data_IF_206036267272
#
_entry.id   IF_206036267272
#
_cell.length_a   1.000
_cell.length_b   1.000
_cell.length_c   1.000
_cell.angle_alpha   90.00
_cell.angle_beta   90.00
_cell.angle_gamma   90.00
#
_symmetry.space_group_name_H-M   'P 1'
#
loop_
_entity.id
_entity.type
_entity.pdbx_description
1 polymer ?
#
# COMPACT_ATOMS: atom_id res chain seq x y z
N UNK A 1 -28.75 35.93 -71.03
CA UNK A 1 -29.82 37.08 -71.72
C UNK A 1 -30.58 37.20 -69.94
N UNK A 2 -30.76 38.63 -69.16
CA UNK A 2 -31.08 39.23 -68.08
C UNK A 2 -31.06 38.38 -67.08
N UNK A 3 -30.60 38.94 -65.52
CA UNK A 3 -29.87 40.27 -65.20
C UNK A 3 -29.64 40.41 -63.82
N UNK A 4 -28.41 40.84 -63.40
CA UNK A 4 -27.91 40.47 -62.30
C UNK A 4 -29.24 41.86 -61.37
N UNK A 5 -29.33 41.73 -59.61
CA UNK A 5 -29.75 42.70 -58.84
C UNK A 5 -29.01 42.56 -57.46
N UNK A 6 -27.75 43.13 -56.81
CA UNK A 6 -27.80 43.66 -55.79
C UNK A 6 -28.36 44.10 -54.68
N UNK A 7 -28.60 43.36 -53.58
CA UNK A 7 -28.84 44.49 -52.35
C UNK A 7 -28.43 43.50 -50.94
N UNK A 8 -27.51 44.70 -50.16
CA UNK A 8 -26.98 44.29 -48.63
C UNK A 8 -28.12 44.78 -48.22
N UNK A 9 -28.46 43.87 -46.18
CA UNK A 9 -28.59 44.30 -45.24
C UNK A 9 -28.39 43.40 -44.17
N UNK A 10 -27.15 43.51 -43.03
CA UNK A 10 -26.87 44.76 -42.17
C UNK A 10 -28.12 43.92 -40.94
N UNK A 11 -26.77 43.29 -40.28
CA UNK A 11 -27.60 43.17 -38.47
C UNK A 11 -28.43 42.68 -37.51
N UNK A 12 -28.46 41.64 -37.21
CA UNK A 12 -28.36 41.59 -35.85
C UNK A 12 -27.44 40.11 -35.16
N UNK A 13 -27.16 40.38 -33.94
CA UNK A 13 -25.99 39.20 -33.57
C UNK A 13 -27.13 38.41 -32.37
N UNK A 14 -27.04 37.22 -32.71
CA UNK A 14 -27.40 36.30 -31.81
C UNK A 14 -26.78 36.28 -30.16
N UNK A 15 -27.66 36.93 -29.08
CA UNK A 15 -27.11 36.64 -28.18
C UNK A 15 -26.67 34.89 -27.32
N UNK A 16 -25.49 34.70 -27.47
CA UNK A 16 -25.14 33.11 -27.19
C UNK A 16 -25.20 33.31 -25.64
N UNK A 17 -26.98 32.79 -25.27
CA UNK A 17 -27.08 32.55 -23.73
C UNK A 17 -26.03 31.51 -23.26
N UNK A 18 -24.80 32.10 -22.77
CA UNK A 18 -24.13 31.11 -21.69
C UNK A 18 -24.36 30.51 -20.56
N UNK A 19 -25.10 29.47 -20.79
CA UNK A 19 -25.87 28.59 -19.96
C UNK A 19 -24.53 27.80 -18.61
N UNK A 20 -24.34 29.18 -18.01
CA UNK A 20 -23.23 28.57 -16.63
C UNK A 20 -23.44 26.99 -16.74
N UNK A 21 -23.49 25.74 -16.59
CA UNK A 21 -23.05 24.58 -16.14
C UNK A 21 -22.52 25.06 -14.89
N UNK A 22 -22.90 25.51 -13.63
CA UNK A 22 -22.14 25.44 -12.49
C UNK A 22 -21.58 24.09 -12.26
N UNK A 23 -20.60 23.75 -12.82
CA UNK A 23 -20.31 22.17 -11.89
C UNK A 23 -19.85 22.33 -10.73
N UNK A 24 -21.24 21.83 -9.95
CA UNK A 24 -20.88 21.56 -8.19
C UNK A 24 -19.86 20.40 -8.06
N UNK A 25 -18.90 20.99 -8.03
CA UNK A 25 -17.85 19.81 -7.34
C UNK A 25 -18.60 19.55 -5.96
N UNK A 26 -19.20 18.55 -6.33
CA UNK A 26 -19.49 17.52 -5.00
C UNK A 26 -17.76 17.34 -4.72
N UNK A 27 -17.24 17.87 -3.59
CA UNK A 27 -16.38 17.25 -2.95
C UNK A 27 -16.92 15.94 -2.38
N UNK A 28 -16.98 14.84 -2.99
CA UNK A 28 -17.01 14.10 -2.45
C UNK A 28 -16.37 13.41 -1.18
N UNK A 29 -16.51 13.21 -0.14
CA UNK A 29 -16.10 13.18 0.91
C UNK A 29 -16.41 11.55 0.99
N UNK A 30 -15.30 10.82 0.83
CA UNK A 30 -15.09 9.92 0.30
C UNK A 30 -14.61 9.32 1.67
N UNK A 31 -15.39 9.42 2.92
CA UNK A 31 -15.49 8.83 4.18
C UNK A 31 -16.25 7.81 3.99
N UNK A 32 -15.75 6.87 3.17
CA UNK A 32 -16.40 5.23 3.40
C UNK A 32 -15.80 5.21 5.25
N UNK A 33 -17.42 4.40 4.91
CA UNK A 33 -17.51 4.39 6.50
C UNK A 33 -16.37 3.58 6.88
N UNK A 34 -15.71 3.59 7.61
CA UNK A 34 -14.65 2.75 8.62
C UNK A 34 -15.57 1.81 9.29
N UNK A 35 -15.26 0.84 9.56
CA UNK A 35 -15.97 -0.38 10.00
C UNK A 35 -15.86 -0.07 11.84
N UNK A 36 -17.04 -0.35 12.87
CA UNK A 36 -17.10 0.45 13.72
C UNK A 36 -15.69 -0.54 14.79
N UNK A 37 -15.30 -1.50 14.32
CA UNK A 37 -13.94 -1.89 15.11
C UNK A 37 -12.47 -1.24 14.60
N UNK A 38 -12.71 -0.87 13.24
CA UNK A 38 -11.08 0.01 12.83
C UNK A 38 -11.02 1.17 13.36
N UNK A 39 -12.46 2.01 14.00
CA UNK A 39 -12.10 3.48 14.11
C UNK A 39 -11.84 3.38 16.00
N UNK A 40 -11.84 2.57 16.73
CA UNK A 40 -11.35 1.84 17.94
C UNK A 40 -9.72 2.07 17.99
N UNK A 41 -9.03 1.41 16.82
CA UNK A 41 -7.41 0.92 16.64
C UNK A 41 -6.81 2.22 17.09
N UNK A 42 -7.37 3.68 16.04
CA UNK A 42 -6.48 4.78 16.58
C UNK A 42 -6.90 5.45 17.71
N UNK A 43 -5.76 5.71 18.73
CA UNK A 43 -6.17 6.88 19.68
C UNK A 43 -6.41 7.77 19.67
N UNK A 44 -7.14 8.56 20.64
CA UNK A 44 -7.49 9.80 20.60
C UNK A 44 -6.37 10.93 20.57
N UNK A 45 -4.98 10.27 20.53
CA UNK A 45 -4.33 11.92 20.27
C UNK A 45 -3.71 11.50 19.01
N UNK A 46 -3.99 10.21 18.22
CA UNK A 46 -3.97 10.25 16.14
C UNK A 46 -4.67 11.08 15.81
N UNK A 47 -6.25 10.90 16.27
CA UNK A 47 -7.43 11.51 15.94
C UNK A 47 -6.87 13.33 15.67
N UNK A 48 -6.71 13.48 17.22
CA UNK A 48 -6.48 14.78 16.97
C UNK A 48 -4.98 15.50 16.04
N UNK A 49 -4.13 15.06 16.31
CA UNK A 49 -2.94 15.27 15.15
C UNK A 49 -3.28 15.03 13.85
N UNK A 50 -4.02 14.33 13.32
CA UNK A 50 -4.35 14.29 12.03
C UNK A 50 -5.78 15.26 12.00
N UNK A 51 -6.83 15.31 12.52
CA UNK A 51 -8.00 16.33 12.36
C UNK A 51 -7.36 17.71 12.10
N UNK A 52 -6.74 18.12 13.18
CA UNK A 52 -5.28 19.51 13.54
C UNK A 52 -4.76 19.72 12.66
N UNK A 53 -4.77 20.69 11.24
CA UNK A 53 -3.27 21.07 10.90
C UNK A 53 -2.28 21.65 11.82
N UNK A 54 -2.49 22.61 13.00
CA UNK A 54 -1.59 23.01 14.06
C UNK A 54 -1.10 21.88 14.65
N UNK A 55 -1.13 20.89 14.81
CA UNK A 55 -0.73 19.54 15.05
C UNK A 55 -0.47 18.72 14.06
N UNK A 56 -0.49 18.53 13.14
CA UNK A 56 0.42 17.45 12.04
C UNK A 56 1.47 17.20 11.84
N UNK A 57 2.24 18.34 13.07
CA UNK A 57 3.52 18.11 12.82
C UNK A 57 4.05 16.89 14.22
N UNK A 58 3.30 16.49 14.90
CA UNK A 58 3.53 15.60 15.53
C UNK A 58 2.93 13.84 14.79
N UNK A 59 2.24 14.46 13.83
CA UNK A 59 1.87 12.71 13.64
C UNK A 59 2.75 11.84 12.91
N UNK A 60 3.95 11.80 12.84
CA UNK A 60 5.23 10.98 12.56
C UNK A 60 5.80 10.24 13.81
N UNK A 61 5.35 10.60 15.10
CA UNK A 61 5.92 10.43 16.41
C UNK A 61 4.70 9.68 17.17
N UNK A 62 3.49 9.81 17.28
CA UNK A 62 2.32 9.54 17.30
C UNK A 62 1.75 8.14 16.42
N UNK A 63 2.10 8.00 15.24
CA UNK A 63 2.05 6.87 14.29
C UNK A 63 3.29 5.67 14.67
N UNK A 64 4.25 6.25 14.91
CA UNK A 64 5.07 5.72 15.49
C UNK A 64 5.12 5.23 16.76
N UNK A 65 4.54 5.38 17.82
CA UNK A 65 3.70 5.05 19.13
C UNK A 65 2.71 3.68 19.11
N UNK A 66 1.42 4.38 17.70
CA UNK A 66 0.62 3.42 17.52
C UNK A 66 1.38 2.28 17.34
N UNK A 67 2.33 2.27 16.40
CA UNK A 67 2.83 1.22 15.54
C UNK A 67 3.40 0.52 16.00
N UNK A 68 4.50 0.85 17.66
CA UNK A 68 5.12 0.18 18.69
C UNK A 68 4.99 0.03 20.16
N UNK A 69 3.73 0.60 20.43
CA UNK A 69 3.39 0.68 21.71
C UNK A 69 2.26 -0.67 21.77
N UNK A 70 1.83 -1.04 23.19
CA UNK A 70 0.60 -1.83 23.31
C UNK A 70 -0.24 -0.97 23.28
N UNK A 71 -2.02 -1.75 22.77
CA UNK A 71 -3.24 -1.02 22.72
C UNK A 71 -3.93 -1.95 23.94
N UNK A 72 -4.46 -1.02 24.53
CA UNK A 72 -5.47 -1.26 25.49
C UNK A 72 -6.91 -0.79 24.88
N UNK A 73 -7.65 -2.35 24.27
CA UNK A 73 -8.99 -2.03 23.79
C UNK A 73 -10.13 -1.54 24.72
N UNK A 74 -11.06 -0.96 24.09
CA UNK A 74 -12.09 -0.30 25.39
C UNK A 74 -13.18 -0.58 24.05
N UNK A 75 -14.41 -1.12 24.17
CA UNK A 75 -15.80 -1.39 23.77
C UNK A 75 -16.32 0.21 23.39
N UNK A 76 -16.27 0.04 21.75
CA UNK A 76 -17.02 1.08 21.13
C UNK A 76 -16.15 2.58 21.58
N UNK A 77 -14.81 2.50 22.23
CA UNK A 77 -14.24 3.81 22.56
C UNK A 77 -12.36 3.27 21.59
N UNK A 78 -12.06 4.41 20.76
CA UNK A 78 -10.42 4.62 21.25
C UNK A 78 -9.99 4.21 21.82
N UNK A 79 -9.04 3.18 21.81
CA UNK A 79 -7.50 2.50 22.37
C UNK A 79 -7.00 3.53 22.99
N UNK A 80 -5.91 3.13 24.03
CA UNK A 80 -5.59 3.65 24.75
C UNK A 80 -4.20 2.90 24.46
N UNK A 81 -2.95 3.59 24.64
CA UNK A 81 -1.69 3.00 23.99
C UNK A 81 -1.11 3.27 25.59
N UNK A 82 -0.17 1.85 25.97
CA UNK A 82 0.56 1.70 26.77
C UNK A 82 2.29 1.01 26.46
N UNK A 83 2.75 1.50 27.94
CA UNK A 83 4.08 0.99 27.32
C UNK A 83 4.74 -0.55 26.95
N UNK A 84 4.00 -1.60 27.94
CA UNK A 84 3.69 -2.95 27.41
C UNK A 84 2.88 -3.42 27.96
N UNK A 85 2.79 -4.73 27.40
CA UNK A 85 1.13 -5.72 27.19
C UNK A 85 1.42 -6.93 28.45
N UNK A 86 0.70 -6.43 29.61
CA UNK A 86 0.28 -7.70 30.79
C UNK A 86 -1.10 -8.31 30.65
N UNK A 87 -1.62 -9.24 29.67
CA UNK A 87 -2.77 -9.66 29.58
C UNK A 87 -3.17 -10.45 31.46
N UNK A 88 -2.60 -10.91 32.31
CA UNK A 88 -2.80 -10.83 33.53
C UNK A 88 -3.71 -9.93 34.61
N UNK A 89 -3.08 -8.62 33.76
CA UNK A 89 -3.64 -7.13 34.61
C UNK A 89 -4.75 -6.85 33.50
N UNK A 90 -4.17 -6.81 32.16
CA UNK A 90 -5.09 -6.27 30.92
C UNK A 90 -5.89 -6.77 29.83
N UNK A 91 -6.76 -7.40 30.48
CA UNK A 91 -7.09 -9.37 29.42
C UNK A 91 -7.24 -8.66 27.82
N UNK A 92 -7.70 -7.37 28.00
CA UNK A 92 -7.83 -6.92 26.26
C UNK A 92 -6.92 -6.50 25.81
N UNK A 93 -5.40 -6.03 26.38
CA UNK A 93 -4.71 -5.75 25.87
C UNK A 93 -3.70 -6.69 25.00
N UNK A 94 -3.33 -6.51 23.76
CA UNK A 94 -2.72 -6.40 22.48
C UNK A 94 -1.89 -5.21 22.35
N UNK A 95 -0.25 -5.98 21.31
CA UNK A 95 0.71 -5.27 20.67
C UNK A 95 1.15 -5.85 19.34
N UNK A 96 1.47 -5.68 18.58
CA UNK A 96 2.16 -6.49 17.05
C UNK A 96 2.96 -7.82 17.62
N UNK A 97 2.91 -8.36 17.55
CA UNK A 97 3.27 -10.27 17.26
C UNK A 97 4.20 -10.25 16.04
N UNK A 98 5.65 -10.64 16.77
CA UNK A 98 6.94 -10.96 16.16
C UNK A 98 6.47 -12.43 15.47
N UNK A 99 5.91 -12.59 14.19
CA UNK A 99 5.70 -13.87 13.54
C UNK A 99 6.90 -14.96 13.76
N UNK A 100 8.08 -14.26 12.85
CA UNK A 100 9.41 -15.55 12.64
C UNK A 100 8.69 -15.61 11.08
N UNK A 101 10.03 -15.84 10.29
CA UNK A 101 10.05 -15.93 8.91
C UNK A 101 9.35 -16.89 8.31
N UNK A 102 9.10 -17.97 8.25
CA UNK A 102 8.51 -18.92 8.23
C UNK A 102 6.80 -19.14 8.13
N UNK A 103 6.81 -18.47 9.61
CA UNK A 103 5.15 -18.66 9.65
C UNK A 103 4.83 -17.53 8.75
N UNK A 104 5.29 -16.37 8.80
CA UNK A 104 4.79 -14.80 7.79
C UNK A 104 4.72 -15.60 6.65
N UNK A 105 5.51 -16.54 6.05
CA UNK A 105 5.52 -16.87 4.89
C UNK A 105 4.19 -17.64 4.81
N UNK A 106 4.12 -19.01 5.87
CA UNK A 106 2.26 -19.45 4.81
C UNK A 106 1.52 -19.15 5.75
N UNK A 107 1.61 -18.04 6.34
CA UNK A 107 0.12 -16.89 6.36
C UNK A 107 -0.33 -16.08 4.64
N UNK A 108 1.21 -15.40 4.23
CA UNK A 108 1.23 -14.87 3.00
C UNK A 108 0.77 -15.70 1.44
N UNK A 109 0.94 -17.03 1.58
CA UNK A 109 1.14 -17.51 0.43
C UNK A 109 -0.59 -18.46 1.16
N UNK A 110 -0.27 -19.13 2.23
CA UNK A 110 -1.50 -20.13 2.28
C UNK A 110 -2.65 -19.14 2.67
N UNK A 111 -3.02 -18.37 2.48
CA UNK A 111 -4.25 -17.33 3.32
C UNK A 111 -4.31 -16.14 2.70
N UNK A 112 -2.86 -15.26 2.64
CA UNK A 112 -3.61 -13.57 2.68
C UNK A 112 -3.96 -13.77 1.28
N UNK A 113 -3.14 -14.62 0.31
CA UNK A 113 -2.89 -14.00 -1.28
C UNK A 113 -3.96 -15.68 -1.83
N UNK A 114 -3.59 -16.49 -1.32
CA UNK A 114 -4.44 -17.84 -2.01
C UNK A 114 -6.18 -17.91 -2.78
N UNK A 115 -5.91 -17.59 -3.69
CA UNK A 115 -7.34 -17.75 -4.46
C UNK A 115 -7.53 -19.33 -4.52
N UNK A 116 -8.74 -19.47 -4.15
CA UNK A 116 -9.58 -20.58 -4.54
C UNK A 116 -10.69 -20.92 -5.75
N UNK A 117 -10.61 -21.85 -6.79
CA UNK A 117 -11.75 -21.62 -8.03
C UNK A 117 -12.06 -23.11 -8.04
N UNK A 118 -13.28 -23.73 -7.41
CA UNK A 118 -13.31 -24.82 -7.17
C UNK A 118 -12.64 -25.25 -6.28
N UNK A 119 -12.02 -27.04 -6.54
CA UNK A 119 -10.68 -27.45 -5.83
C UNK A 119 -9.39 -27.16 -6.75
N UNK A 120 -9.50 -26.40 -7.22
CA UNK A 120 -7.97 -25.44 -7.44
C UNK A 120 -7.24 -24.45 -6.65
N UNK A 121 -6.08 -24.13 -6.20
CA UNK A 121 -5.71 -22.93 -5.80
C UNK A 121 -4.69 -22.15 -6.40
N UNK A 122 -4.72 -21.16 -6.16
CA UNK A 122 -3.30 -19.88 -7.26
C UNK A 122 -2.88 -19.24 -6.32
N UNK A 123 -1.80 -18.56 -6.18
CA UNK A 123 -1.41 -17.03 -5.90
C UNK A 123 -1.21 -15.82 -6.87
N UNK A 124 -1.34 -14.93 -6.86
CA UNK A 124 -0.85 -13.79 -8.14
C UNK A 124 0.17 -13.39 -7.28
N UNK A 125 1.32 -13.24 -8.36
CA UNK A 125 2.23 -12.67 -8.65
C UNK A 125 2.20 -10.95 -8.88
N UNK A 126 2.26 -10.38 -7.35
CA UNK A 126 2.05 -8.92 -7.69
C UNK A 126 2.78 -7.93 -8.53
N UNK A 127 3.70 -8.14 -9.23
CA UNK A 127 4.65 -7.22 -9.94
C UNK A 127 4.30 -7.65 -11.57
N UNK A 128 3.44 -8.84 -11.69
CA UNK A 128 3.36 -9.27 -13.31
C UNK A 128 1.93 -9.59 -13.48
N UNK A 129 1.22 -9.46 -12.94
CA UNK A 129 -0.25 -9.79 -13.05
C UNK A 129 -0.95 -10.74 -12.68
N UNK A 130 0.41 -11.70 -12.72
CA UNK A 130 0.08 -13.24 -13.45
C UNK A 130 -0.47 -14.25 -12.13
N UNK A 131 -1.37 -15.08 -12.22
CA UNK A 131 -1.85 -16.43 -11.23
C UNK A 131 -1.09 -17.45 -11.19
N UNK A 132 -0.51 -17.91 -10.66
CA UNK A 132 0.77 -18.73 -10.18
C UNK A 132 -0.52 -20.39 -9.73
N UNK A 133 -1.09 -21.17 -10.34
CA UNK A 133 -1.89 -22.66 -9.79
C UNK A 133 -0.59 -23.74 -10.18
N UNK A 134 -1.05 -24.46 -10.06
CA UNK A 134 -0.31 -26.24 -9.67
C UNK A 134 0.39 -26.49 -10.75
N UNK A 135 -0.19 -26.02 -12.14
CA UNK A 135 0.55 -26.17 -13.37
C UNK A 135 2.40 -25.62 -13.38
N UNK A 136 1.96 -24.29 -12.80
CA UNK A 136 3.06 -23.34 -12.99
C UNK A 136 4.45 -24.63 -12.07
N UNK A 137 4.18 -25.31 -11.21
CA UNK A 137 5.03 -25.85 -9.94
C UNK A 137 5.06 -27.56 -10.41
N UNK A 138 5.80 -28.07 -11.26
CA UNK A 138 5.27 -29.21 -12.25
C UNK A 138 6.52 -30.19 -11.36
N UNK A 139 7.24 -29.63 -10.20
CA UNK A 139 8.65 -30.32 -9.75
C UNK A 139 8.70 -29.81 -8.09
N UNK A 140 7.83 -28.70 -8.12
CA UNK A 140 8.15 -28.14 -6.84
C UNK A 140 6.65 -28.38 -5.62
N UNK A 141 6.72 -27.40 -4.80
CA UNK A 141 5.23 -27.33 -3.97
C UNK A 141 4.27 -26.34 -4.39
N UNK A 142 2.98 -26.62 -5.12
CA UNK A 142 1.88 -25.77 -5.32
C UNK A 142 1.54 -24.74 -4.30
N UNK A 143 0.70 -24.05 -5.02
CA UNK A 143 -0.01 -23.31 -3.68
C UNK A 143 -1.26 -23.76 -3.00
N UNK A 144 -1.73 -23.69 -1.79
CA UNK A 144 -2.84 -24.28 -1.27
C UNK A 144 -2.63 -23.90 0.46
N UNK A 145 -3.72 -24.35 0.84
CA UNK A 145 -3.76 -23.53 2.22
C UNK A 145 -2.68 -24.04 3.35
N UNK A 146 -2.31 -23.30 4.11
CA UNK A 146 -1.31 -23.45 4.67
C UNK A 146 0.10 -23.42 4.19
N UNK A 147 0.45 -23.69 2.62
CA UNK A 147 1.45 -24.09 1.78
C UNK A 147 2.13 -23.13 1.75
N UNK A 148 3.38 -22.84 1.38
CA UNK A 148 4.97 -21.82 1.49
C UNK A 148 5.30 -22.87 -0.04
N UNK A 149 4.57 -22.22 -1.11
CA UNK A 149 4.89 -22.60 -2.44
C UNK A 149 6.80 -22.67 -2.95
N UNK A 150 6.80 -23.44 -4.09
CA UNK A 150 8.17 -23.36 -4.33
C UNK A 150 8.98 -22.29 -4.54
N UNK A 151 9.73 -21.67 -3.75
CA UNK A 151 10.37 -20.58 -3.88
C UNK A 151 11.37 -20.13 -5.41
N UNK A 152 11.52 -21.46 -5.46
CA UNK A 152 12.25 -20.86 -7.44
C UNK A 152 10.95 -20.84 -8.49
N UNK A 153 9.70 -20.67 -8.15
CA UNK A 153 9.06 -20.51 -9.26
C UNK A 153 7.75 -18.96 -8.22
N UNK A 154 7.46 -19.23 -7.19
CA UNK A 154 6.85 -17.84 -6.38
C UNK A 154 7.91 -17.78 -5.11
N UNK A 155 8.10 -16.48 -5.23
CA UNK A 155 9.24 -16.17 -4.23
C UNK A 155 8.46 -14.82 -3.23
N UNK A 156 9.04 -14.83 -1.78
CA UNK A 156 8.53 -13.49 -1.35
C UNK A 156 9.60 -12.61 -1.34
N UNK A 157 8.50 -10.88 -1.47
CA UNK A 157 9.12 -9.94 -2.62
C UNK A 157 9.26 -9.52 -0.21
N UNK A 158 9.86 -8.68 -0.26
CA UNK A 158 10.34 -7.67 0.84
C UNK A 158 10.58 -6.23 0.49
N UNK A 159 9.31 -5.75 0.11
CA UNK A 159 8.94 -4.22 -0.05
C UNK A 159 9.89 -3.27 0.05
N UNK A 160 10.35 -3.46 1.74
CA UNK A 160 11.64 -2.46 1.91
C UNK A 160 12.58 -3.68 2.22
N UNK A 161 14.00 -3.73 1.07
CA UNK A 161 14.87 -4.84 0.87
C UNK A 161 15.33 -5.03 2.20
N UNK A 162 15.50 -6.51 2.45
CA UNK A 162 16.24 -6.83 3.47
C UNK A 162 17.40 -6.46 4.18
N UNK A 163 18.25 -5.98 3.04
CA UNK A 163 19.62 -5.55 3.10
C UNK A 163 19.66 -4.39 3.79
N UNK A 164 18.74 -3.24 3.72
CA UNK A 164 18.07 -2.27 4.32
C UNK A 164 17.52 -2.12 5.57
N UNK A 165 17.38 -3.20 6.17
CA UNK A 165 17.00 -3.15 7.23
C UNK A 165 17.02 -2.38 8.79
N UNK A 166 16.33 -1.59 9.11
CA UNK A 166 16.64 -0.37 10.67
C UNK A 166 17.74 -1.88 10.99
N UNK A 167 18.98 -1.42 11.70
CA UNK A 167 19.34 -2.01 12.52
C UNK A 167 19.08 -1.46 14.32
N UNK A 168 17.92 -0.73 14.22
CA UNK A 168 17.79 -0.32 16.00
C UNK A 168 16.47 -1.44 16.14
N UNK A 169 15.92 -2.00 15.22
CA UNK A 169 15.13 -3.03 15.16
C UNK A 169 15.54 -4.54 15.37
N UNK A 170 14.86 -5.79 16.05
CA UNK A 170 15.04 -7.12 15.83
C UNK A 170 14.90 -7.10 13.95
N UNK A 171 16.13 -8.02 13.53
CA UNK A 171 15.59 -8.34 12.07
C UNK A 171 14.84 -9.37 12.24
N UNK A 172 14.14 -10.31 12.86
CA UNK A 172 13.17 -11.59 12.84
C UNK A 172 11.74 -10.30 12.87
N UNK A 173 11.47 -9.78 13.39
CA UNK A 173 10.36 -8.57 13.74
C UNK A 173 10.26 -7.92 12.02
N UNK A 174 11.06 -7.17 11.41
CA UNK A 174 11.17 -6.76 10.61
C UNK A 174 10.71 -7.45 9.23
N UNK A 175 11.67 -8.77 8.90
CA UNK A 175 11.62 -9.90 8.14
C UNK A 175 10.26 -10.66 8.07
N UNK A 176 9.80 -10.77 9.17
CA UNK A 176 8.35 -11.24 9.32
C UNK A 176 7.21 -10.53 9.37
N UNK A 177 7.30 -9.11 9.10
CA UNK A 177 6.23 -8.22 9.32
C UNK A 177 5.41 -7.92 7.75
N UNK A 178 4.36 -8.82 8.19
CA UNK A 178 3.60 -9.20 6.43
C UNK A 178 2.94 -8.09 5.77
N UNK A 179 3.05 -6.23 6.46
CA UNK A 179 2.91 -5.43 5.69
C UNK A 179 3.62 -4.96 4.51
N UNK A 180 5.08 -5.73 4.55
CA UNK A 180 5.92 -5.89 3.49
C UNK A 180 6.11 -7.25 2.86
N UNK A 181 5.57 -7.97 2.53
CA UNK A 181 5.84 -8.94 2.39
C UNK A 181 4.89 -9.25 1.13
N UNK A 182 4.75 -10.02 0.02
CA UNK A 182 4.18 -9.89 -0.83
C UNK A 182 4.69 -11.18 -2.09
N UNK A 183 3.59 -11.71 -2.55
CA UNK A 183 4.18 -12.90 -3.81
C UNK A 183 4.90 -12.85 -4.58
N UNK A 184 6.08 -12.60 -4.95
CA UNK A 184 5.92 -12.05 -6.38
C UNK A 184 7.10 -13.23 -6.86
N UNK A 185 7.02 -13.78 -8.63
CA UNK A 185 7.68 -14.65 -9.50
C UNK A 185 9.28 -13.86 -9.06
N UNK A 186 10.19 -15.42 -9.00
CA UNK A 186 11.37 -15.36 -8.53
C UNK A 186 12.42 -14.80 -8.95
N UNK A 187 12.07 -14.98 -10.52
CA UNK A 187 13.27 -14.15 -11.40
C UNK A 187 12.85 -12.61 -11.53
N UNK A 188 11.08 -12.24 -11.73
CA UNK A 188 11.06 -10.68 -11.51
C UNK A 188 11.37 -10.29 -9.98
N UNK A 189 11.41 -11.20 -8.90
CA UNK A 189 11.98 -10.65 -7.75
C UNK A 189 13.02 -10.58 -7.67
N UNK A 190 14.26 -11.59 -8.17
CA UNK A 190 15.68 -11.25 -8.53
C UNK A 190 15.77 -10.07 -9.34
N UNK A 191 15.45 -9.57 -10.24
CA UNK A 191 15.44 -8.47 -10.77
C UNK A 191 15.11 -7.25 -10.26
N UNK A 192 14.18 -7.51 -9.19
CA UNK A 192 13.99 -6.08 -8.26
C UNK A 192 15.02 -6.14 -7.44
N UNK A 193 15.67 -7.02 -7.15
CA UNK A 193 16.76 -6.68 -5.86
C UNK A 193 16.68 -5.76 -5.20
N UNK A 194 17.15 -4.79 -4.66
CA UNK A 194 17.22 -3.98 -4.00
C UNK A 194 16.95 -2.43 -4.41
N UNK A 195 17.11 -2.37 -5.90
CA UNK A 195 17.12 -0.99 -6.68
C UNK A 195 15.41 -0.13 -5.75
N UNK A 196 15.60 0.89 -5.73
CA UNK A 196 14.79 1.88 -5.01
C UNK A 196 13.46 1.54 -6.11
N UNK A 197 12.13 1.50 -5.54
CA UNK A 197 11.17 2.36 -6.80
C UNK A 197 11.26 3.29 -7.37
N UNK A 198 10.97 3.58 -8.86
CA UNK A 198 10.80 4.55 -9.82
C UNK A 198 10.42 4.12 -10.56
N UNK A 199 9.99 5.67 -11.53
CA UNK A 199 9.33 5.43 -12.75
C UNK A 199 10.40 5.12 -13.83
N UNK A 200 10.28 4.20 -14.54
CA UNK A 200 11.75 4.36 -15.65
C UNK A 200 11.35 4.78 -16.90
N UNK A 201 12.08 5.65 -17.31
CA UNK A 201 12.35 6.37 -18.66
C UNK A 201 13.25 5.68 -20.17
N UNK A 202 14.03 4.95 -19.23
CA UNK A 202 14.92 4.12 -19.57
C UNK A 202 15.20 2.63 -19.64
N UNK A 203 14.34 1.76 -20.31
CA UNK A 203 14.07 0.53 -19.81
C UNK A 203 15.71 -0.94 -20.34
N UNK A 204 15.87 -1.39 -18.94
CA UNK A 204 17.31 -1.77 -19.22
C UNK A 204 16.96 -3.94 -18.86
N UNK A 205 15.70 -3.55 -18.84
CA UNK A 205 15.42 -4.78 -18.67
C UNK A 205 14.10 -5.69 -17.89
N UNK A 206 12.95 -5.99 -18.72
CA UNK A 206 11.71 -5.87 -18.68
C UNK A 206 11.32 -7.77 -17.98
N UNK A 207 11.16 -7.96 -17.13
CA UNK A 207 10.98 -9.24 -16.54
C UNK A 207 9.31 -9.96 -17.11
N UNK A 208 8.70 -8.66 -17.43
CA UNK A 208 7.28 -9.36 -17.69
C UNK A 208 6.47 -8.16 -18.52
N UNK A 209 5.06 -8.14 -19.16
CA UNK A 209 5.02 -7.11 -19.57
C UNK A 209 4.75 -5.87 -18.69
N UNK A 210 4.55 -5.84 -17.46
CA UNK A 210 3.50 -4.51 -16.47
C UNK A 210 4.74 -4.55 -15.43
N UNK A 211 6.13 -4.98 -15.42
CA UNK A 211 6.87 -4.56 -14.61
C UNK A 211 8.34 -4.56 -15.82
N UNK A 212 8.95 -2.86 -14.77
CA UNK A 212 10.80 -2.83 -15.72
C UNK A 212 11.58 -2.64 -15.11
N UNK A 213 12.49 -2.92 -14.86
CA UNK A 213 14.15 -2.66 -14.32
C UNK A 213 14.85 -1.04 -15.18
N UNK A 214 14.49 -0.38 -15.14
CA UNK A 214 15.72 0.58 -15.47
C UNK A 214 16.15 1.79 -14.97
N UNK A 215 16.37 3.11 -16.28
CA UNK A 215 17.23 3.89 -15.94
C UNK A 215 15.75 5.20 -15.42
N UNK A 216 15.76 5.92 -14.38
CA UNK A 216 14.56 7.07 -14.25
C UNK A 216 15.24 7.92 -14.78
N UNK A 217 14.40 9.70 -15.52
CA UNK A 217 14.80 10.30 -16.09
C UNK A 217 15.92 11.10 -15.46
N UNK A 218 16.33 10.76 -14.16
CA UNK A 218 17.85 11.50 -13.72
C UNK A 218 19.01 10.52 -13.51
N UNK A 219 18.84 9.17 -14.43
CA UNK A 219 19.53 8.06 -14.87
C UNK A 219 19.41 7.26 -13.69
N UNK A 220 19.01 7.22 -12.26
CA UNK A 220 19.30 6.62 -11.35
C UNK A 220 18.52 5.20 -11.84
N UNK A 221 19.28 4.10 -11.32
CA UNK A 221 18.57 2.73 -11.89
C UNK A 221 17.54 2.68 -10.72
N UNK A 222 16.46 2.22 -11.14
CA UNK A 222 14.68 1.98 -10.50
C UNK A 222 14.71 0.90 -11.33
N UNK A 223 13.06 0.28 -10.04
CA UNK A 223 12.32 -0.51 -10.77
C UNK A 223 10.91 -0.10 -10.78
N UNK A 224 10.25 -0.62 -11.71
CA UNK A 224 8.70 -0.06 -11.69
C UNK A 224 7.84 -1.25 -11.71
N UNK A 225 6.87 -1.18 -10.73
CA UNK A 225 5.90 -2.67 -10.90
C UNK A 225 4.75 -1.73 -11.36
N UNK A 226 3.93 -3.71 -11.79
CA UNK A 226 2.92 -3.46 -12.53
C UNK A 226 1.75 -2.28 -11.76
N UNK A 227 1.09 -1.50 -12.34
CA UNK A 227 0.89 -0.56 -12.25
C UNK A 227 -0.72 -0.69 -11.34
N UNK A 228 -1.24 -1.38 -11.04
CA UNK A 228 -2.42 -1.86 -10.22
C UNK A 228 -1.49 -2.60 -8.94
N UNK A 229 -0.14 -2.14 -8.49
CA UNK A 229 0.25 -2.38 -7.64
C UNK A 229 1.40 -1.43 -6.75
N UNK A 230 1.54 0.06 -7.77
CA UNK A 230 2.40 1.17 -7.03
C UNK A 230 1.48 1.72 -6.02
N UNK A 231 0.58 1.52 -5.40
CA UNK A 231 -0.03 2.46 -4.41
C UNK A 231 0.36 1.47 -3.58
N UNK A 232 0.12 -0.04 -3.71
CA UNK A 232 0.57 -1.16 -2.57
C UNK A 232 1.84 -0.76 -2.08
N UNK A 233 2.86 -0.86 -3.27
CA UNK A 233 4.23 -0.81 -2.83
C UNK A 233 4.21 0.75 -2.15
N UNK A 234 3.57 2.12 -2.62
CA UNK A 234 3.77 3.04 -1.50
C UNK A 234 3.05 3.08 -0.06
N UNK A 235 2.18 2.72 0.54
CA UNK A 235 1.84 2.40 1.67
C UNK A 235 2.55 1.35 2.31
N UNK A 236 3.22 0.20 1.37
CA UNK A 236 4.11 -0.33 2.20
C UNK A 236 4.99 0.16 2.61
N UNK A 237 6.00 1.08 1.49
CA UNK A 237 7.17 2.03 2.15
C UNK A 237 6.97 2.71 3.33
N UNK A 238 5.67 4.06 3.36
CA UNK A 238 5.48 4.56 4.29
C UNK A 238 5.49 3.94 5.49
N UNK A 239 4.79 2.67 5.86
CA UNK A 239 4.36 1.82 6.60
C UNK A 239 5.82 1.52 7.13
N UNK A 240 6.73 0.69 6.86
CA UNK A 240 8.15 0.39 7.07
C UNK A 240 8.69 1.74 7.46
N UNK A 241 9.03 2.62 6.49
CA UNK A 241 9.53 4.06 7.23
C UNK A 241 9.36 4.90 8.58
N UNK A 242 7.67 4.49 8.87
CA UNK A 242 7.07 4.73 10.11
C UNK A 242 7.48 3.94 11.31
N UNK A 243 7.16 2.33 10.92
CA UNK A 243 7.34 1.50 11.99
C UNK A 243 8.90 1.85 12.48
N UNK A 244 9.56 1.55 11.48
CA UNK A 244 11.05 1.15 11.44
C UNK A 244 11.70 2.34 11.90
N UNK A 245 11.37 3.48 11.19
CA UNK A 245 12.23 4.64 11.58
C UNK A 245 13.38 4.98 10.45
N UNK A 246 12.85 4.45 9.26
CA UNK A 246 13.59 4.24 8.30
C UNK A 246 13.12 5.76 7.42
N UNK A 247 14.77 6.24 6.80
CA UNK A 247 14.32 7.08 6.43
C UNK A 247 14.10 6.90 4.33
N UNK A 248 13.10 7.61 3.92
CA UNK A 248 13.02 7.38 2.09
C UNK A 248 13.65 8.82 1.60
N UNK A 249 14.43 8.15 0.72
CA UNK A 249 14.92 9.07 -0.11
C UNK A 249 14.27 10.39 -1.10
N UNK A 250 14.47 11.47 -1.04
CA UNK A 250 12.82 12.59 -1.96
C UNK A 250 12.99 11.88 -3.33
N UNK A 251 13.37 11.45 -4.14
CA UNK A 251 13.29 10.52 -5.46
C UNK A 251 12.38 9.78 -5.11
N UNK A 252 12.65 8.70 -4.36
CA UNK A 252 11.75 7.69 -4.58
C UNK A 252 10.46 8.14 -4.06
N UNK A 253 10.44 8.89 -2.67
CA UNK A 253 9.28 9.44 -2.22
C UNK A 253 8.04 10.40 -2.95
N UNK A 254 8.93 11.23 -3.37
CA UNK A 254 7.85 11.92 -4.57
C UNK A 254 7.30 10.89 -5.54
N UNK A 255 7.51 9.87 -6.16
CA UNK A 255 7.34 9.00 -6.76
C UNK A 255 6.12 8.15 -6.20
N UNK A 256 6.58 7.72 -4.61
CA UNK A 256 5.59 6.65 -3.94
C UNK A 256 4.15 7.63 -3.90
N UNK A 257 4.66 9.00 -3.10
CA UNK A 257 3.58 9.58 -2.91
C UNK A 257 2.45 10.43 -4.19
N UNK A 258 3.32 10.09 -5.78
CA UNK A 258 2.26 9.69 -7.09
C UNK A 258 1.90 8.60 -6.54
N UNK A 259 2.26 7.60 -6.82
CA UNK A 259 1.66 6.34 -6.80
C UNK A 259 0.08 6.09 -5.80
N UNK A 260 0.80 6.69 -4.54
CA UNK A 260 -0.61 6.65 -3.48
C UNK A 260 -1.99 7.19 -4.38
N UNK A 261 -1.69 8.41 -5.05
CA UNK A 261 -2.50 8.78 -5.13
C UNK A 261 -3.24 8.31 -6.60
N UNK A 262 -2.49 7.72 -7.54
CA UNK A 262 -2.57 7.29 -8.66
C UNK A 262 -3.48 5.47 -8.57
N UNK A 263 -3.08 5.05 -7.98
CA UNK A 263 -3.51 3.73 -7.21
C UNK A 263 -4.28 3.80 -5.85
N UNK A 264 -4.84 4.39 -5.71
CA UNK A 264 -6.42 4.37 -4.61
C UNK A 264 -6.08 3.12 -4.14
N UNK A 265 -6.69 3.32 -1.94
CA UNK A 265 -6.45 1.94 -1.63
C UNK A 265 -7.74 1.36 -2.12
N UNK A 266 -7.97 0.12 -2.44
CA UNK A 266 -8.80 -0.91 -2.95
C UNK A 266 -9.61 -2.08 -1.87
N UNK A 267 -10.13 -2.73 -2.13
CA UNK A 267 -11.05 -3.71 -1.25
C UNK A 267 -9.96 -4.54 -0.58
N UNK A 268 -9.42 -5.08 -1.74
CA UNK A 268 -8.04 -5.96 -1.29
C UNK A 268 -7.12 -5.82 -0.41
N UNK A 269 -6.65 -4.50 -0.47
CA UNK A 269 -5.34 -4.18 0.56
C UNK A 269 -6.16 -3.56 1.93
N UNK A 270 -8.06 -3.27 2.05
CA UNK A 270 -8.41 -3.48 3.32
C UNK A 270 -8.39 -4.84 3.95
N UNK A 271 -9.38 -5.60 3.15
CA UNK A 271 -9.62 -6.50 3.46
C UNK A 271 -8.01 -7.39 4.17
N UNK A 272 -7.23 -7.04 3.45
CA UNK A 272 -5.05 -8.01 3.59
C UNK A 272 -4.83 -7.00 5.08
N UNK A 273 -5.17 -5.53 5.03
CA UNK A 273 -4.34 -5.24 6.18
C UNK A 273 -5.78 -5.41 7.84
N UNK A 274 -6.77 -6.09 7.41
CA UNK A 274 -7.44 -6.48 8.79
C UNK A 274 -7.10 -7.60 9.03
N UNK A 275 -7.17 -8.72 7.72
CA UNK A 275 -6.26 -10.22 7.81
C UNK A 275 -5.08 -10.08 8.72
N UNK A 276 -4.40 -8.82 8.27
CA UNK A 276 -2.87 -9.29 8.69
C UNK A 276 -3.10 -8.89 10.55
N UNK A 277 -4.21 -7.48 10.63
CA UNK A 277 -4.20 -7.27 12.02
C UNK A 277 -4.73 -8.24 12.81
N UNK A 278 -5.68 -9.80 12.30
CA UNK A 278 -5.98 -10.50 13.01
C UNK A 278 -4.70 -11.56 13.80
N UNK A 279 -3.95 -11.60 12.76
CA UNK A 279 -2.56 -12.48 12.64
C UNK A 279 -1.33 -11.95 13.64
N UNK A 280 -1.29 -11.23 12.84
CA UNK A 280 -0.26 -10.31 13.41
C UNK A 280 -0.30 -8.77 14.40
N UNK A 281 -1.78 -8.44 14.80
CA UNK A 281 -1.90 -7.37 15.97
C UNK A 281 -1.41 -6.11 16.11
N UNK A 282 -1.06 -5.75 14.91
CA UNK A 282 -0.89 -4.38 14.08
C UNK A 282 -1.52 -3.82 12.73
N UNK A 283 -1.59 -2.22 11.96
CA UNK A 283 -2.33 -1.94 10.74
C UNK A 283 -1.81 -1.25 10.38
N UNK A 284 -1.54 -1.36 8.88
CA UNK A 284 -0.65 -0.35 8.21
C UNK A 284 -1.60 1.33 7.98
N UNK A 285 -1.44 2.07 9.01
CA UNK A 285 -2.14 3.42 8.91
C UNK A 285 -2.32 3.98 7.42
N UNK A 286 -1.01 3.67 6.53
CA UNK A 286 -1.52 4.42 5.26
C UNK A 286 -2.57 3.78 4.12
N UNK A 287 -2.94 2.39 4.90
CA UNK A 287 -4.30 1.74 4.13
C UNK A 287 -5.05 1.96 4.70
N UNK A 288 -5.60 2.59 6.19
CA UNK A 288 -6.79 2.85 6.58
C UNK A 288 -6.92 4.25 6.55
N UNK A 289 -6.09 4.93 5.99
CA UNK A 289 -5.76 6.98 6.27
C UNK A 289 -4.75 7.08 5.24
N UNK A 290 -4.99 6.77 3.66
CA UNK A 290 -4.10 6.99 2.38
C UNK A 290 -3.68 8.04 2.42
N UNK A 291 -4.48 9.27 2.75
CA UNK A 291 -4.32 10.87 3.22
C UNK A 291 -3.25 11.26 3.72
N UNK A 292 -2.79 10.42 4.81
CA UNK A 292 -1.62 10.42 5.67
C UNK A 292 -0.10 10.57 4.90
N UNK A 293 -0.29 10.07 4.16
CA UNK A 293 0.62 10.07 2.86
C UNK A 293 1.06 11.70 2.03
N UNK A 294 0.09 12.40 2.35
CA UNK A 294 0.34 13.74 1.95
C UNK A 294 0.46 14.65 2.96
N UNK A 295 -0.21 14.18 4.25
CA UNK A 295 0.21 15.34 5.35
C UNK A 295 1.48 14.99 6.05
N UNK A 296 2.05 14.23 6.29
CA UNK A 296 3.50 13.60 6.74
C UNK A 296 4.29 14.46 5.55
N UNK A 297 5.04 15.42 6.01
CA UNK A 297 6.21 15.96 4.72
C UNK A 297 7.77 15.47 4.51
N UNK A 298 7.66 14.46 5.54
CA UNK A 298 9.34 13.69 5.88
C UNK A 298 9.23 12.26 6.64
N UNK A 299 9.89 11.24 5.75
CA UNK A 299 9.44 10.18 5.68
C UNK A 299 11.08 9.51 6.23
#
# INVERSE_FOLDING_TARGET
MFTDESRSKERTPAYFLIIGLCFLVQMGTSAHALTRTYANYYPVEFRESFENPDSQFRLPKVIFDVLRRAHLARMNQPDVLKDSCDKSKDPSCYQQKPLGYRFARTELFGELHLLQSGDQYGVRGVYCSKIYTSQDFPNGSAPGPGKIPDPRVLNTEHTWPQSKFSRSFPKDLQKGDLHILFPVDSATNSTRSNYPFGEVSAVTHQPCENARKGHSATGRTVFEPADEHKGNVARAMFYFSMRYKMSIDAEQEEVLRKWNRQDPVDQAERDRNEEIFKIQKNRNPFIDHPELASIIQDF
#
